data_IF_798517784208
#
_entry.id   IF_798517784208
#
_cell.length_a   1.000
_cell.length_b   1.000
_cell.length_c   1.000
_cell.angle_alpha   90.00
_cell.angle_beta   90.00
_cell.angle_gamma   90.00
#
_symmetry.space_group_name_H-M   'P 1'
#
loop_
_entity.id
_entity.type
_entity.pdbx_description
1 polymer ?
#
# COMPACT_ATOMS: atom_id res chain seq x y z
N UNK A 1 -12.89 2.75 4.61
CA UNK A 1 -12.14 2.97 3.00
C UNK A 1 -12.18 3.74 2.18
N UNK A 2 -13.58 3.62 2.10
CA UNK A 2 -14.21 4.47 0.64
C UNK A 2 -13.76 6.26 0.85
N UNK A 3 -13.71 6.90 2.15
CA UNK A 3 -12.92 8.36 2.23
C UNK A 3 -11.85 8.34 1.68
N UNK A 4 -10.37 7.73 1.74
CA UNK A 4 -9.19 7.40 1.40
C UNK A 4 -9.37 7.50 -0.11
N UNK A 5 -10.46 6.34 -0.16
CA UNK A 5 -10.58 6.49 -2.32
C UNK A 5 -11.32 7.25 -2.85
N UNK A 6 -11.91 8.17 -2.12
CA UNK A 6 -12.68 9.61 -2.01
C UNK A 6 -11.23 10.67 -2.26
N UNK A 7 -10.64 10.56 -1.51
CA UNK A 7 -9.16 11.68 -1.69
C UNK A 7 -8.40 11.73 -2.02
N UNK A 8 -8.08 10.15 -2.47
CA UNK A 8 -7.21 9.32 -3.74
C UNK A 8 -7.75 10.12 -5.11
N UNK A 9 -9.00 10.37 -5.43
CA UNK A 9 -9.79 10.14 -6.68
C UNK A 9 -9.19 12.05 -6.49
N UNK A 10 -9.27 12.88 -5.81
CA UNK A 10 -9.45 14.49 -6.01
C UNK A 10 -8.30 15.31 -5.73
N UNK A 11 -7.49 14.53 -4.50
CA UNK A 11 -6.06 14.79 -4.24
C UNK A 11 -4.81 14.88 -4.88
N UNK A 12 -4.15 15.48 -5.06
CA UNK A 12 -2.58 16.00 -5.88
C UNK A 12 -1.26 15.24 -5.50
N UNK A 13 -1.20 14.61 -4.00
CA UNK A 13 -0.41 14.57 -3.10
C UNK A 13 -0.39 13.17 -2.47
N UNK A 14 0.04 12.19 -2.08
CA UNK A 14 0.07 11.16 -1.72
C UNK A 14 0.99 10.90 -1.28
N UNK A 15 1.54 10.68 -0.32
CA UNK A 15 2.77 10.25 1.01
C UNK A 15 1.94 8.74 1.80
N UNK A 16 2.61 8.00 1.16
CA UNK A 16 1.65 6.73 1.88
C UNK A 16 3.13 5.68 2.78
N UNK A 17 2.29 5.17 4.10
CA UNK A 17 3.52 4.30 4.35
C UNK A 17 2.53 2.73 4.76
N UNK A 18 3.05 1.36 4.24
CA UNK A 18 2.35 0.53 4.63
C UNK A 18 3.29 -1.07 5.06
N UNK A 19 3.28 -1.84 5.93
CA UNK A 19 4.15 -3.03 5.94
C UNK A 19 3.56 -3.80 4.88
N UNK A 20 2.21 -3.99 4.72
CA UNK A 20 1.44 -4.86 3.75
C UNK A 20 0.62 -4.03 3.05
N UNK A 21 1.43 -3.95 1.35
CA UNK A 21 0.49 -3.20 0.16
C UNK A 21 0.10 -4.12 -0.55
N UNK A 22 -0.95 -4.43 -1.09
CA UNK A 22 -1.86 -5.31 -1.92
C UNK A 22 -3.29 -5.13 -1.88
N UNK A 23 -3.05 -3.61 -2.39
CA UNK A 23 -4.55 -2.82 -2.54
C UNK A 23 -5.41 -3.73 -3.61
N UNK A 24 -6.86 -3.56 -3.64
CA UNK A 24 -7.61 -4.08 -4.65
C UNK A 24 -7.23 -3.32 -6.11
N UNK A 25 -7.86 -3.81 -6.85
CA UNK A 25 -7.37 -3.26 -8.45
C UNK A 25 -8.11 -2.14 -8.80
N UNK A 26 -9.29 -2.02 -8.16
CA UNK A 26 -9.69 -0.38 -8.12
C UNK A 26 -9.19 0.79 -7.73
N UNK A 27 -8.30 0.07 -6.34
CA UNK A 27 -7.70 0.86 -5.68
C UNK A 27 -6.20 1.72 -6.58
N UNK A 28 -5.56 0.05 -6.98
CA UNK A 28 -4.41 0.44 -8.20
C UNK A 28 -4.72 1.53 -8.59
N UNK A 29 -5.65 1.24 -9.31
CA UNK A 29 -6.22 2.00 -10.61
C UNK A 29 -5.77 4.00 -10.21
N UNK A 30 -6.88 4.05 -8.85
CA UNK A 30 -6.93 5.55 -8.50
C UNK A 30 -5.38 5.99 -8.21
N UNK A 31 -4.59 5.13 -7.46
CA UNK A 31 -3.17 5.66 -6.82
C UNK A 31 -2.59 6.12 -8.69
N UNK A 32 -2.70 4.88 -9.28
CA UNK A 32 -2.08 4.94 -10.71
C UNK A 32 -2.27 6.32 -11.62
N UNK A 33 -3.59 6.83 -11.48
CA UNK A 33 -4.42 7.85 -12.09
C UNK A 33 -3.80 9.28 -11.02
N UNK A 34 -3.61 9.03 -9.87
CA UNK A 34 -3.30 10.50 -9.16
C UNK A 34 -1.68 10.71 -9.28
N UNK A 35 -0.87 9.19 -9.47
CA UNK A 35 0.48 9.54 -10.10
C UNK A 35 0.59 9.76 -11.45
N UNK A 36 -0.26 10.17 -12.55
CA UNK A 36 -0.16 10.67 -13.33
C UNK A 36 -0.15 12.29 -13.66
N UNK A 37 -0.73 12.72 -12.17
CA UNK A 37 -1.41 13.93 -12.33
C UNK A 37 -1.03 15.19 -11.40
N UNK A 38 -0.04 14.09 -10.32
CA UNK A 38 -0.05 14.54 -9.01
C UNK A 38 1.20 13.84 -8.58
N UNK A 39 1.71 14.42 -7.26
CA UNK A 39 3.10 13.50 -7.12
C UNK A 39 2.46 12.51 -5.83
N UNK A 40 2.41 11.28 -5.66
CA UNK A 40 2.34 9.82 -5.30
C UNK A 40 3.85 9.02 -4.87
N UNK A 41 4.17 9.04 -3.38
CA UNK A 41 5.20 7.96 -2.84
C UNK A 41 4.61 7.31 -2.03
N UNK A 42 5.04 5.94 -2.11
CA UNK A 42 5.06 4.85 -1.49
C UNK A 42 5.95 4.10 -0.78
N UNK A 43 5.70 3.97 0.34
CA UNK A 43 7.07 3.19 1.26
C UNK A 43 6.05 2.06 1.67
N UNK A 44 7.07 0.38 1.40
CA UNK A 44 6.70 -0.33 1.66
C UNK A 44 7.90 -1.37 2.73
N UNK A 45 7.57 -2.47 3.13
CA UNK A 45 8.10 -3.36 3.84
C UNK A 45 9.37 -4.34 2.98
N UNK A 46 10.57 -4.07 2.99
CA UNK A 46 11.83 -4.45 2.37
C UNK A 46 11.53 -6.23 2.60
N UNK A 47 11.41 -6.26 4.08
CA UNK A 47 11.48 -7.72 5.06
C UNK A 47 10.13 -7.57 5.77
N UNK A 48 9.23 -9.09 5.63
CA UNK A 48 8.26 -9.26 6.37
C UNK A 48 8.70 -10.65 6.89
N UNK A 49 7.40 -10.94 7.94
CA UNK A 49 7.70 -12.87 8.34
C UNK A 49 6.88 -13.43 7.36
N UNK A 50 6.06 -12.44 6.52
CA UNK A 50 5.24 -13.25 5.57
C UNK A 50 5.68 -12.83 4.16
N UNK A 51 6.80 -13.52 3.67
CA UNK A 51 6.92 -13.68 2.27
C UNK A 51 6.78 -12.86 1.05
N UNK A 52 4.71 -13.73 1.20
CA UNK A 52 3.29 -13.44 0.21
C UNK A 52 3.34 -11.71 0.37
N UNK A 53 3.70 -11.11 1.22
CA UNK A 53 2.72 -9.79 1.09
C UNK A 53 3.73 -9.29 0.43
N UNK A 54 5.30 -9.20 0.26
CA UNK A 54 6.13 -8.56 0.11
C UNK A 54 6.16 -8.95 -1.75
N UNK A 55 5.79 -10.37 -1.72
CA UNK A 55 6.12 -10.29 -3.70
C UNK A 55 4.65 -9.75 -3.98
N UNK A 56 3.35 -10.32 -2.94
CA UNK A 56 2.30 -9.47 -3.37
C UNK A 56 2.44 -8.01 -3.62
N UNK A 57 3.11 -6.92 -3.08
CA UNK A 57 3.65 -5.48 -3.42
C UNK A 57 4.22 -5.81 -4.24
N UNK A 58 5.31 -6.14 -4.66
CA UNK A 58 6.16 -6.01 -5.94
C UNK A 58 5.34 -6.41 -6.95
N UNK A 59 4.14 -7.55 -6.95
CA UNK A 59 3.87 -7.44 -8.22
C UNK A 59 2.93 -6.24 -8.62
N UNK A 60 2.40 -4.89 -7.66
CA UNK A 60 1.89 -4.43 -8.43
C UNK A 60 2.67 -2.62 -8.85
N UNK A 61 4.35 -3.07 -7.96
CA UNK A 61 5.44 -1.93 -8.58
C UNK A 61 5.49 -1.93 -10.25
N UNK A 62 5.34 -2.26 -10.74
CA UNK A 62 5.60 -2.07 -12.51
C UNK A 62 4.65 -1.48 -12.66
N UNK A 63 3.40 -1.37 -12.68
CA UNK A 63 2.04 -1.08 -13.23
C UNK A 63 1.89 0.88 -12.36
N UNK A 64 2.41 0.69 -10.79
CA UNK A 64 2.94 1.92 -10.29
C UNK A 64 3.92 2.80 -10.48
N UNK A 65 4.94 2.44 -11.34
CA UNK A 65 6.15 3.16 -11.42
C UNK A 65 6.14 3.79 -12.94
N UNK A 66 5.36 3.11 -13.74
CA UNK A 66 4.84 3.57 -14.96
C UNK A 66 3.78 4.54 -15.29
N UNK A 67 3.61 4.75 -14.11
CA UNK A 67 2.27 5.29 -13.75
C UNK A 67 2.77 7.08 -13.06
N UNK A 68 4.22 6.78 -13.02
CA UNK A 68 4.68 7.97 -12.32
C UNK A 68 5.03 8.05 -10.46
N UNK A 69 4.63 6.90 -10.17
CA UNK A 69 4.81 6.57 -8.93
C UNK A 69 5.59 6.17 -8.29
N UNK A 70 6.74 6.71 -7.17
CA UNK A 70 7.66 6.22 -6.76
C UNK A 70 7.33 5.39 -5.27
N UNK A 71 8.05 4.66 -5.75
CA UNK A 71 7.98 3.45 -4.88
C UNK A 71 9.51 3.35 -4.21
N UNK A 72 9.44 2.49 -2.65
CA UNK A 72 10.10 3.00 -2.15
C UNK A 72 10.11 1.43 -1.19
N UNK A 73 11.22 0.88 -0.73
CA UNK A 73 11.50 -0.20 0.06
C UNK A 73 12.32 0.29 1.24
N UNK A 74 11.67 0.34 2.44
CA UNK A 74 12.06 0.32 4.06
C UNK A 74 13.47 -0.80 4.67
N UNK A 75 14.28 -0.39 4.83
CA UNK A 75 15.27 -2.02 4.87
C UNK A 75 15.53 -1.94 6.64
N UNK A 76 15.93 -0.83 7.66
CA UNK A 76 16.30 -1.14 8.53
C UNK A 76 15.60 -1.96 9.37
N UNK A 77 14.86 -1.99 9.60
CA UNK A 77 13.82 -3.30 10.83
C UNK A 77 12.33 -3.82 9.90
N UNK A 78 11.63 -4.36 10.25
CA UNK A 78 10.50 -4.43 9.74
C UNK A 78 9.60 -3.54 9.95
N UNK A 79 8.93 -2.83 9.20
CA UNK A 79 8.04 -1.81 9.10
C UNK A 79 6.82 -2.27 9.79
N UNK A 80 6.35 -0.92 10.53
CA UNK A 80 4.74 -1.81 11.15
C UNK A 80 4.22 -0.45 10.84
N UNK A 81 4.62 0.87 10.06
CA UNK A 81 3.65 2.14 10.46
C UNK A 81 2.84 1.62 9.25
N UNK A 82 1.44 2.34 9.62
CA UNK A 82 0.32 2.37 8.53
C UNK A 82 -0.23 4.09 8.89
N UNK A 83 0.47 4.90 7.95
CA UNK A 83 -0.06 6.23 7.57
C UNK A 83 -0.37 6.36 6.10
N UNK A 84 -1.52 7.76 5.97
CA UNK A 84 -1.52 7.54 4.36
C UNK A 84 -1.43 9.23 4.56
N UNK A 85 -1.32 9.74 3.85
CA UNK A 85 -1.56 10.90 4.14
C UNK A 85 -1.81 12.16 2.65
N UNK A 86 -3.13 12.58 2.33
CA UNK A 86 -3.79 13.10 1.35
C UNK A 86 -3.67 14.20 1.42
N UNK A 87 -2.84 15.30 0.74
CA UNK A 87 -3.13 16.76 1.12
C UNK A 87 -2.78 17.03 1.99
N UNK A 88 -4.04 17.58 2.44
CA UNK A 88 -3.88 17.89 3.86
C UNK A 88 -4.69 17.24 5.10
N UNK A 89 -5.31 15.99 4.68
CA UNK A 89 -5.82 14.74 5.88
C UNK A 89 -4.52 13.42 5.78
N UNK A 90 -4.53 13.65 7.29
CA UNK A 90 -3.88 12.24 7.42
C UNK A 90 -4.62 10.80 7.81
N UNK A 91 -4.26 9.66 7.71
CA UNK A 91 -4.91 8.64 7.83
C UNK A 91 -3.90 7.96 8.67
N UNK A 92 -4.01 7.31 10.19
CA UNK A 92 -3.07 7.14 10.93
C UNK A 92 -3.79 6.03 12.12
N UNK A 93 -3.57 4.40 11.78
CA UNK A 93 -4.10 3.00 12.83
C UNK A 93 -3.62 2.44 12.53
N UNK A 94 -4.05 1.21 12.64
CA UNK A 94 -4.27 -0.25 12.51
C UNK A 94 -4.12 -0.79 11.10
N UNK A 95 -4.97 -0.18 10.19
CA UNK A 95 -5.49 -0.83 8.76
C UNK A 95 -3.71 -0.63 7.79
N UNK A 96 -3.62 -1.63 7.36
CA UNK A 96 -2.59 -1.90 6.20
C UNK A 96 -3.19 -1.22 5.09
N UNK A 97 -2.28 -0.86 4.00
CA UNK A 97 -3.06 -1.04 2.58
C UNK A 97 -3.51 -1.97 1.92
N UNK A 98 -4.02 -2.97 1.93
CA UNK A 98 -4.73 -4.09 1.75
C UNK A 98 -6.00 -4.53 1.66
N UNK A 99 -6.07 -5.25 0.59
CA UNK A 99 -7.49 -5.80 0.42
C UNK A 99 -8.06 -6.13 2.10
N UNK A 100 -7.59 -7.28 2.93
CA UNK A 100 -8.30 -7.38 4.37
C UNK A 100 -8.44 -6.60 5.25
N UNK A 101 -7.51 -5.49 5.42
CA UNK A 101 -7.23 -4.56 6.38
C UNK A 101 -8.38 -3.41 5.87
N UNK A 102 -8.40 -2.96 4.79
CA UNK A 102 -9.25 -2.11 4.29
C UNK A 102 -10.74 -2.87 4.04
N UNK A 103 -11.22 -4.08 4.02
CA UNK A 103 -12.73 -4.36 3.78
C UNK A 103 -13.05 -5.72 4.40
N UNK A 104 -12.56 -6.47 5.36
CA UNK A 104 -12.72 -7.42 5.99
C UNK A 104 -12.27 -7.60 7.30
N UNK A 105 -11.15 -6.81 7.57
CA UNK A 105 -10.92 -6.93 9.08
C UNK A 105 -11.99 -5.24 10.02
N UNK A 106 -11.37 -5.91 10.83
CA UNK A 106 -11.85 -4.60 12.69
C UNK A 106 -10.78 -3.95 12.49
N UNK A 107 -11.23 -2.96 11.99
CA UNK A 107 -9.70 -1.59 11.90
C UNK A 107 -9.93 -0.16 12.66
N UNK A 108 -8.82 0.14 13.01
CA UNK A 108 -9.11 1.81 14.16
C UNK A 108 -8.10 2.59 13.01
N UNK A 109 -8.71 3.53 12.33
CA UNK A 109 -8.39 4.41 11.52
C UNK A 109 -9.11 6.21 11.93
N UNK A 110 -7.93 6.92 12.72
CA UNK A 110 -8.48 8.20 12.72
C UNK A 110 -8.07 8.95 11.55
N UNK A 111 -8.94 9.92 11.15
CA UNK A 111 -9.25 10.64 9.81
C UNK A 111 -8.69 12.48 10.34
N UNK A 112 -7.89 13.05 10.22
CA UNK A 112 -7.54 13.93 10.80
C UNK A 112 -6.99 15.19 9.44
N UNK A 113 -7.83 16.14 9.44
CA UNK A 113 -7.90 17.41 8.36
C UNK A 113 -7.21 18.09 9.02
N UNK A 114 -6.19 18.34 8.59
CA UNK A 114 -5.53 19.55 9.79
C UNK A 114 -4.06 19.54 8.70
N UNK A 115 -3.63 20.34 8.43
CA UNK A 115 -2.39 21.22 7.44
C UNK A 115 -1.04 20.95 8.17
N UNK A 116 -1.14 21.66 9.45
CA UNK A 116 0.28 21.61 10.48
C UNK A 116 0.24 20.36 10.72
N UNK A 117 -0.35 18.94 11.02
CA UNK A 117 -0.52 18.19 11.70
C UNK A 117 0.06 17.15 10.16
N UNK A 118 -0.58 17.10 9.00
CA UNK A 118 -0.25 16.63 7.78
C UNK A 118 1.45 17.09 7.82
N UNK A 119 1.95 18.25 7.50
CA UNK A 119 3.11 18.33 7.28
C UNK A 119 4.39 18.05 8.95
N UNK A 120 3.81 17.80 9.60
CA UNK A 120 4.60 17.58 11.11
C UNK A 120 4.46 15.62 10.28
N UNK A 121 3.38 15.01 10.15
CA UNK A 121 3.75 13.55 8.82
C UNK A 121 4.92 13.37 8.56
N UNK A 122 4.45 14.37 7.53
CA UNK A 122 5.23 14.07 6.07
C UNK A 122 7.04 14.46 6.41
N UNK A 123 7.62 15.02 7.60
CA UNK A 123 8.21 15.29 8.08
C UNK A 123 8.66 14.02 9.07
N UNK A 124 7.82 13.17 9.31
CA UNK A 124 7.65 11.77 9.32
C UNK A 124 8.27 10.83 8.58
N UNK A 125 7.41 11.08 7.41
CA UNK A 125 7.70 10.33 6.50
C UNK A 125 8.91 10.18 5.62
N UNK A 126 9.38 11.57 5.33
CA UNK A 126 10.57 12.03 5.15
C UNK A 126 11.87 11.25 5.96
N UNK A 127 11.97 11.18 7.02
CA UNK A 127 12.61 10.29 7.94
C UNK A 127 12.72 8.83 7.44
N UNK A 128 11.90 8.03 7.39
CA UNK A 128 11.80 6.55 6.70
C UNK A 128 11.89 6.85 5.72
N UNK A 129 12.06 7.72 4.75
CA UNK A 129 12.40 7.91 2.95
C UNK A 129 13.78 7.80 2.72
N UNK A 130 14.84 8.57 4.29
CA UNK A 130 16.22 8.65 3.96
C UNK A 130 16.55 7.10 4.06
N UNK A 131 15.81 6.24 4.95
CA UNK A 131 16.28 4.79 5.25
C UNK A 131 15.84 3.78 4.79
N UNK A 132 14.99 4.46 3.63
CA UNK A 132 14.40 3.31 2.24
C UNK A 132 15.22 3.54 0.90
N UNK A 133 15.28 2.22 -0.02
CA UNK A 133 15.38 2.01 -0.81
C UNK A 133 14.96 2.19 -1.57
N UNK A 134 15.39 3.47 -3.00
CA UNK A 134 14.05 3.94 -4.22
C UNK A 134 14.24 2.66 -5.02
N UNK A 135 12.88 2.49 -5.56
CA UNK A 135 12.90 0.86 -6.58
C UNK A 135 12.17 1.78 -8.08
N UNK A 136 13.62 2.00 -8.48
CA UNK A 136 13.59 2.34 -9.90
C UNK A 136 12.89 1.51 -10.71
N UNK A 137 12.25 2.18 -11.84
CA UNK A 137 12.20 0.92 -13.05
C UNK A 137 12.94 0.01 -14.07
N UNK A 138 14.25 0.29 -13.48
CA UNK A 138 14.82 -0.65 -14.13
C UNK A 138 15.71 -1.07 -12.73
N UNK A 139 15.72 -0.94 -12.10
CA UNK A 139 16.04 -1.82 -10.45
C UNK A 139 14.33 -2.97 -10.76
N UNK A 140 14.19 -2.65 -10.61
CA UNK A 140 12.61 -3.55 -10.56
C UNK A 140 12.84 -4.40 -12.03
N UNK A 141 12.52 -4.02 -13.04
CA UNK A 141 13.21 -4.98 -13.83
C UNK A 141 13.86 -5.73 -13.81
N UNK A 142 15.45 -5.40 -13.47
CA UNK A 142 17.01 -6.42 -12.76
C UNK A 142 15.98 -7.71 -12.46
N UNK A 143 15.24 -6.94 -11.11
CA UNK A 143 14.55 -8.36 -10.06
C UNK A 143 13.64 -8.76 -10.14
N UNK A 144 13.05 -8.62 -11.66
CA UNK A 144 11.98 -9.14 -12.32
C UNK A 144 12.34 -10.29 -12.79
N UNK A 145 12.63 -11.60 -13.09
CA UNK A 145 13.01 -12.46 -13.62
C UNK A 145 11.60 -13.29 -13.97
N UNK A 146 11.14 -14.04 -14.66
CA UNK A 146 10.17 -14.60 -15.09
C UNK A 146 9.08 -15.15 -14.29
N UNK A 147 9.83 -16.32 -13.52
CA UNK A 147 10.04 -17.00 -12.42
C UNK A 147 9.44 -16.10 -11.42
N UNK A 148 9.94 -14.89 -10.91
CA UNK A 148 10.22 -13.86 -9.57
C UNK A 148 8.88 -13.31 -10.03
N UNK A 149 8.04 -13.18 -11.47
CA UNK A 149 7.17 -12.42 -11.89
C UNK A 149 6.01 -13.25 -11.45
N UNK A 150 6.04 -14.47 -11.90
CA UNK A 150 4.79 -15.50 -11.81
C UNK A 150 4.34 -15.84 -10.47
N UNK A 151 5.50 -16.05 -9.85
CA UNK A 151 5.67 -16.04 -8.05
C UNK A 151 4.87 -15.06 -7.27
N UNK A 152 5.05 -13.31 -7.66
CA UNK A 152 4.53 -12.37 -7.39
C UNK A 152 2.88 -12.44 -7.77
N UNK A 153 2.56 -12.19 -9.14
CA UNK A 153 1.55 -13.09 -9.76
C UNK A 153 0.48 -13.67 -8.53
N UNK A 154 1.10 -14.77 -8.50
CA UNK A 154 0.15 -15.94 -7.54
C UNK A 154 0.16 -15.75 -6.35
N UNK A 155 1.38 -14.66 -5.43
CA UNK A 155 0.99 -14.15 -4.17
C UNK A 155 -0.08 -13.04 -4.10
N UNK A 156 0.22 -12.31 -4.86
CA UNK A 156 -1.46 -11.10 -5.00
C UNK A 156 -2.16 -11.86 -5.41
N UNK A 157 -2.45 -12.69 -5.70
CA UNK A 157 -3.96 -13.43 -6.44
C UNK A 157 -4.33 -14.51 -4.59
N UNK A 158 -3.44 -14.96 -4.67
CA UNK A 158 -3.72 -15.53 -3.18
C UNK A 158 -3.85 -14.45 -2.28
N UNK A 159 -3.35 -13.79 -1.69
CA UNK A 159 -3.40 -12.35 -0.36
C UNK A 159 -4.94 -11.70 -0.93
N UNK A 160 -5.48 -11.90 -2.36
CA UNK A 160 -6.08 -10.50 -2.80
C UNK A 160 -8.11 -11.48 -3.04
N UNK A 161 -7.76 -13.15 -3.31
CA UNK A 161 -8.92 -13.59 -3.69
C UNK A 161 -8.99 -14.52 -3.03
N UNK A 162 -8.20 -15.49 -2.22
CA UNK A 162 -7.95 -16.50 -1.76
C UNK A 162 -8.67 -16.60 -0.36
N UNK A 163 -8.16 -15.56 0.60
CA UNK A 163 -8.11 -15.02 1.82
C UNK A 163 -9.76 -14.56 1.79
N UNK A 164 -10.03 -13.89 0.85
CA UNK A 164 -11.33 -12.94 0.66
C UNK A 164 -12.82 -14.52 0.87
N UNK A 165 -12.19 -15.44 -0.17
CA UNK A 165 -13.29 -16.54 -0.16
C UNK A 165 -13.64 -17.49 0.79
N UNK A 166 -12.39 -17.47 1.68
CA UNK A 166 -11.98 -18.61 2.93
C UNK A 166 -12.71 -17.98 4.04
N UNK A 167 -12.21 -16.33 4.11
CA UNK A 167 -13.14 -15.92 5.71
C UNK A 167 -14.80 -15.51 5.08
N UNK A 168 -15.03 -15.30 4.25
CA UNK A 168 -15.91 -15.45 3.89
C UNK A 168 -17.39 -16.84 3.63
N UNK A 169 -16.93 -17.48 3.92
CA UNK A 169 -17.15 -19.23 4.44
C UNK A 169 -16.94 -19.27 5.88
N UNK A 170 -16.15 -18.97 6.70
CA UNK A 170 -16.37 -18.95 7.91
C UNK A 170 -16.46 -17.94 8.67
N UNK A 171 -17.14 -17.25 8.36
CA UNK A 171 -17.87 -15.68 8.61
C UNK A 171 -19.56 -15.68 8.12
N UNK A 172 -19.77 -16.97 7.61
CA UNK A 172 -21.48 -17.15 7.25
C UNK A 172 -21.59 -18.44 7.44
N UNK A 173 -20.86 -19.14 8.58
CA UNK A 173 -21.82 -20.21 8.97
C UNK A 173 -23.18 -20.20 9.87
N UNK A 174 -23.64 -21.07 9.46
CA UNK A 174 -25.19 -20.76 10.23
C UNK A 174 -25.03 -20.81 11.58
N UNK A 175 -25.16 -19.68 12.34
CA UNK A 175 -25.79 -19.63 13.61
C UNK A 175 -27.21 -20.51 13.61
N UNK A 176 -26.68 -21.64 14.11
CA UNK A 176 -27.89 -22.62 15.15
C UNK A 176 -28.50 -21.81 16.50
#
# INVERSE_FOLDING_TARGET
PMQIAREILTGTRLDLISAYFSPPFAMLRRIARMGRRGRVRIITAARSDNNATIAAARHTYARLLRNGVEMYEYRPQKLHTKLVIVDDVVHIGSSNFDFRSLYLNLEVMLRIEDRAFAEQMRGYFERELADSLQITPDLHRQRASWWRRLKWTLSYFLVTTVDYTVTRRLSFGPEG
#
